data_IF_977397389406
#
_entry.id   IF_977397389406
#
_cell.length_a   1.000
_cell.length_b   1.000
_cell.length_c   1.000
_cell.angle_alpha   90.00
_cell.angle_beta   90.00
_cell.angle_gamma   90.00
#
_symmetry.space_group_name_H-M   'P 1'
#
loop_
_entity.id
_entity.type
_entity.pdbx_description
1 polymer ?
#
# COMPACT_ATOMS: atom_id res chain seq x y z
N UNK A 1 29.51 11.26 -20.72
CA UNK A 1 27.96 10.88 -20.10
C UNK A 1 27.77 10.01 -19.14
N UNK A 2 27.83 8.48 -18.68
CA UNK A 2 27.86 7.90 -17.51
C UNK A 2 27.73 9.01 -16.12
N UNK A 3 28.80 9.31 -16.13
CA UNK A 3 28.36 10.84 -14.67
C UNK A 3 27.23 11.10 -14.88
N UNK A 4 26.47 11.47 -16.23
CA UNK A 4 25.46 12.28 -15.91
C UNK A 4 24.50 11.63 -15.24
N UNK A 5 24.09 10.50 -16.41
CA UNK A 5 23.33 9.15 -15.93
C UNK A 5 23.83 8.53 -14.26
N UNK A 6 24.42 8.89 -13.94
CA UNK A 6 25.19 8.84 -12.31
C UNK A 6 25.05 9.41 -10.95
N UNK A 7 24.69 10.97 -11.56
CA UNK A 7 24.01 12.00 -11.05
C UNK A 7 22.91 12.16 -11.19
N UNK A 8 21.78 11.48 -12.22
CA UNK A 8 20.48 11.42 -12.05
C UNK A 8 20.20 10.49 -11.02
N UNK A 9 21.03 8.88 -11.40
CA UNK A 9 20.64 8.14 -10.64
C UNK A 9 20.69 8.34 -9.19
N UNK A 10 21.96 8.96 -8.54
CA UNK A 10 22.31 9.55 -7.39
C UNK A 10 21.14 10.63 -6.54
N UNK A 11 20.52 11.11 -7.07
CA UNK A 11 19.74 12.36 -6.90
C UNK A 11 18.60 11.96 -6.75
N UNK A 12 17.88 10.60 -7.53
CA UNK A 12 16.83 10.14 -7.44
C UNK A 12 16.63 9.03 -6.25
N UNK A 13 17.79 8.37 -6.30
CA UNK A 13 18.53 7.73 -4.68
C UNK A 13 18.09 8.50 -3.47
N UNK A 14 18.40 9.55 -3.74
CA UNK A 14 18.48 10.81 -2.35
C UNK A 14 17.29 10.88 -1.82
N UNK A 15 15.99 11.23 -3.30
CA UNK A 15 15.00 11.88 -3.24
C UNK A 15 14.24 10.46 -2.51
N UNK A 16 14.30 9.34 -3.30
CA UNK A 16 13.58 8.21 -2.60
C UNK A 16 14.11 7.87 -1.33
N UNK A 17 15.21 7.79 -0.96
CA UNK A 17 15.62 7.93 0.22
C UNK A 17 14.96 8.38 1.90
N UNK A 18 14.63 9.76 1.16
CA UNK A 18 13.88 10.80 1.78
C UNK A 18 12.68 10.54 1.96
N UNK A 19 12.04 10.07 0.92
CA UNK A 19 10.78 9.84 1.07
C UNK A 19 10.39 8.50 1.64
N UNK A 20 10.75 7.91 2.08
CA UNK A 20 11.08 6.27 3.04
C UNK A 20 10.89 6.98 3.92
N UNK A 21 11.87 7.91 4.54
CA UNK A 21 12.00 8.36 5.74
C UNK A 21 10.93 9.02 5.98
N UNK A 22 10.16 9.94 5.20
CA UNK A 22 8.95 10.51 5.46
C UNK A 22 7.91 9.91 5.69
N UNK A 23 7.69 8.93 4.51
CA UNK A 23 6.80 7.79 4.85
C UNK A 23 7.02 7.20 6.09
N UNK A 24 7.98 6.49 6.62
CA UNK A 24 7.76 5.79 8.05
C UNK A 24 7.68 6.88 8.85
N UNK A 25 7.67 7.76 9.01
CA UNK A 25 7.26 9.15 10.02
C UNK A 25 6.09 9.15 9.85
N UNK A 26 5.28 9.39 8.41
CA UNK A 26 3.53 9.52 8.66
C UNK A 26 2.96 8.40 8.98
N UNK A 27 3.61 6.92 8.93
CA UNK A 27 3.34 6.04 9.44
C UNK A 27 3.06 5.68 10.75
N UNK A 28 4.44 6.01 11.39
CA UNK A 28 4.17 5.93 12.76
C UNK A 28 3.37 6.93 13.41
N UNK A 29 3.54 8.24 12.90
CA UNK A 29 2.28 9.17 13.11
C UNK A 29 1.02 8.19 13.29
N UNK A 30 0.18 7.71 12.13
CA UNK A 30 -1.12 6.93 11.61
C UNK A 30 -1.17 5.99 12.56
N UNK A 31 0.21 5.66 12.80
CA UNK A 31 -0.65 4.27 13.86
C UNK A 31 -0.85 4.76 15.22
N UNK A 32 0.11 6.06 15.85
CA UNK A 32 -0.41 6.60 17.14
C UNK A 32 -1.81 7.20 17.51
N UNK A 33 -1.92 7.91 16.42
CA UNK A 33 -3.55 8.36 16.32
C UNK A 33 -4.37 6.70 16.06
N UNK A 34 -4.34 6.12 15.64
CA UNK A 34 -5.12 4.96 15.52
C UNK A 34 -5.30 4.18 16.50
N UNK A 35 -4.28 3.75 17.52
CA UNK A 35 -4.10 3.61 18.81
C UNK A 35 -4.59 4.17 19.87
N UNK A 36 -4.42 5.63 19.39
CA UNK A 36 -5.09 7.03 20.29
C UNK A 36 -6.96 6.79 20.36
N UNK A 37 -7.58 6.69 18.71
CA UNK A 37 -8.70 6.36 18.33
C UNK A 37 -9.07 4.88 19.08
N UNK A 38 -8.85 4.04 18.66
CA UNK A 38 -9.01 2.52 19.98
C UNK A 38 -9.36 2.88 21.07
N UNK A 39 -8.10 3.40 21.63
CA UNK A 39 -7.85 3.56 23.10
C UNK A 39 -9.53 4.31 23.72
N UNK A 40 -9.56 5.38 22.98
CA UNK A 40 -11.12 6.10 23.27
C UNK A 40 -12.18 5.66 23.45
N UNK A 41 -11.87 4.98 22.65
CA UNK A 41 -13.48 3.82 21.61
C UNK A 41 -13.50 2.84 22.91
N UNK A 42 -12.45 1.81 23.05
CA UNK A 42 -12.45 1.01 24.25
C UNK A 42 -12.85 1.56 25.53
N UNK A 43 -12.64 2.62 25.91
CA UNK A 43 -12.70 3.55 27.34
C UNK A 43 -14.08 3.72 27.49
N UNK A 44 -14.81 4.41 26.37
CA UNK A 44 -16.02 4.43 26.51
C UNK A 44 -16.92 3.32 26.69
N UNK A 45 -16.60 1.78 25.73
CA UNK A 45 -17.35 0.42 26.28
C UNK A 45 -17.29 0.09 27.56
N UNK A 46 -15.76 0.45 27.76
CA UNK A 46 -15.44 0.09 29.39
C UNK A 46 -16.27 0.95 30.60
N UNK A 47 -16.41 2.07 30.30
CA UNK A 47 -16.78 2.94 31.18
C UNK A 47 -18.24 2.48 31.09
N UNK A 48 -19.26 2.41 30.00
CA UNK A 48 -20.81 1.71 29.81
C UNK A 48 -20.72 0.19 30.47
N UNK A 49 -19.76 -0.75 30.86
CA UNK A 49 -19.81 -1.66 31.19
C UNK A 49 -19.34 -1.84 32.88
N UNK A 50 -18.82 -0.37 33.32
CA UNK A 50 -18.57 -0.76 34.99
C UNK A 50 -19.78 0.27 34.97
N UNK A 51 -20.26 0.97 35.12
CA UNK A 51 -21.66 1.47 35.34
C UNK A 51 -22.69 0.93 35.61
N UNK A 52 -22.88 -0.37 34.04
CA UNK A 52 -24.05 -1.25 34.23
C UNK A 52 -23.74 -1.90 35.24
N UNK A 53 -22.61 -2.76 35.43
CA UNK A 53 -22.31 -3.65 36.85
C UNK A 53 -22.68 -2.55 38.57
N UNK A 54 -21.84 -1.37 38.61
CA UNK A 54 -22.07 -0.75 39.30
C UNK A 54 -23.89 -0.21 39.63
N UNK A 55 -24.70 0.08 38.80
CA UNK A 55 -25.85 -0.11 38.53
C UNK A 55 -27.07 -1.26 39.00
N UNK A 56 -26.59 -2.81 38.64
CA UNK A 56 -26.81 -3.57 38.80
C UNK A 56 -26.64 -4.19 40.25
N UNK A 57 -25.65 -3.79 40.99
CA UNK A 57 -25.13 -3.93 42.29
C UNK A 57 -26.52 -3.23 43.38
N UNK A 58 -26.46 -1.66 43.05
CA UNK A 58 -27.35 -1.07 43.67
C UNK A 58 -28.73 -1.54 43.46
N UNK A 59 -29.44 -1.45 42.39
CA UNK A 59 -30.30 -2.44 42.32
C UNK A 59 -31.03 -3.20 43.25
N UNK A 60 -29.71 -4.56 43.05
CA UNK A 60 -30.43 -5.48 44.01
C UNK A 60 -29.89 -5.27 45.66
N UNK A 61 -29.00 -4.33 45.94
CA UNK A 61 -29.22 -3.94 47.10
C UNK A 61 -29.88 -3.19 47.85
N UNK A 62 -30.65 -2.08 47.20
CA UNK A 62 -31.73 -1.31 47.38
C UNK A 62 -33.25 -1.59 47.46
N UNK A 63 -33.50 -2.80 45.83
CA UNK A 63 -34.96 -3.83 46.05
C UNK A 63 -35.77 -2.16 45.83
N UNK A 64 -37.05 -2.10 46.25
CA UNK A 64 -37.93 -1.29 45.93
C UNK A 64 -37.48 0.15 46.33
N UNK A 65 -36.37 0.16 47.02
CA UNK A 65 -35.44 1.86 46.85
C UNK A 65 -34.65 1.83 45.86
N UNK A 66 -34.29 1.25 44.85
CA UNK A 66 -33.79 1.54 43.47
C UNK A 66 -34.18 2.73 43.04
N UNK A 67 -32.93 3.77 42.85
CA UNK A 67 -33.61 5.17 41.73
C UNK A 67 -34.12 4.85 40.62
N UNK A 68 -35.15 5.63 40.15
CA UNK A 68 -35.34 5.81 38.83
C UNK A 68 -34.07 6.73 38.16
N UNK A 69 -33.56 5.97 37.56
CA UNK A 69 -32.58 6.53 36.23
C UNK A 69 -32.92 7.26 35.23
N UNK A 70 -34.26 7.18 34.35
CA UNK A 70 -35.02 7.81 34.02
C UNK A 70 -35.33 9.04 33.78
N UNK A 71 -35.33 9.54 35.26
CA UNK A 71 -35.90 10.52 35.81
C UNK A 71 -35.15 11.46 35.74
N UNK A 72 -35.10 13.08 35.72
CA UNK A 72 -34.80 14.06 35.65
C UNK A 72 -33.99 14.73 34.49
N UNK A 73 -33.47 15.39 34.18
CA UNK A 73 -32.75 16.64 33.10
C UNK A 73 -32.10 15.48 32.10
N UNK A 74 -31.08 14.50 32.93
CA UNK A 74 -30.18 13.86 31.67
C UNK A 74 -31.23 12.43 31.94
N UNK A 75 -32.14 11.89 32.58
CA UNK A 75 -33.06 11.01 32.53
C UNK A 75 -33.35 10.45 30.85
N UNK A 76 -33.75 11.26 29.85
CA UNK A 76 -33.75 11.16 28.40
C UNK A 76 -32.98 10.44 28.30
N UNK A 77 -31.50 10.73 28.50
CA UNK A 77 -30.75 10.13 27.90
C UNK A 77 -30.09 8.20 28.50
N UNK A 78 -30.76 8.25 29.60
CA UNK A 78 -30.36 6.54 30.09
C UNK A 78 -30.60 5.89 29.31
N UNK A 79 -29.46 5.18 28.93
CA UNK A 79 -29.16 3.61 28.22
C UNK A 79 -28.68 4.18 26.67
N UNK A 80 -28.85 5.53 26.45
CA UNK A 80 -28.19 5.83 25.25
C UNK A 80 -26.99 5.68 24.83
N UNK A 81 -26.37 5.21 23.65
CA UNK A 81 -25.08 5.68 23.59
C UNK A 81 -24.53 6.90 23.08
N UNK A 82 -23.29 7.08 23.44
CA UNK A 82 -22.68 8.49 22.08
C UNK A 82 -22.51 8.02 20.88
N UNK A 83 -22.59 9.55 20.24
CA UNK A 83 -22.78 9.44 18.57
C UNK A 83 -20.67 8.43 18.07
N UNK A 84 -20.30 8.37 18.80
CA UNK A 84 -18.85 8.04 19.19
C UNK A 84 -19.30 6.25 18.94
N UNK A 85 -20.15 6.08 19.72
CA UNK A 85 -20.57 4.35 19.24
C UNK A 85 -20.66 4.04 17.71
N UNK A 86 -21.17 4.42 16.80
CA UNK A 86 -21.99 4.32 15.67
C UNK A 86 -20.68 4.40 14.49
N UNK A 87 -19.16 4.90 15.09
CA UNK A 87 -18.29 4.78 13.97
C UNK A 87 -16.77 4.35 14.94
N UNK A 88 -16.65 2.89 15.11
CA UNK A 88 -15.52 2.29 15.23
C UNK A 88 -14.23 3.04 14.29
N UNK A 89 -12.95 2.71 15.22
CA UNK A 89 -11.89 3.03 14.99
C UNK A 89 -11.20 2.56 13.42
N UNK A 90 -10.84 3.41 12.64
CA UNK A 90 -10.42 2.81 11.19
C UNK A 90 -9.30 1.30 11.56
N UNK A 91 -9.39 0.88 10.88
CA UNK A 91 -7.77 -0.49 11.18
C UNK A 91 -6.98 -0.12 10.66
N UNK A 92 -5.92 -0.21 10.24
CA UNK A 92 -4.39 0.40 9.96
C UNK A 92 -4.39 -0.47 8.39
N UNK A 93 -3.58 0.19 7.69
CA UNK A 93 -4.07 -0.62 6.25
C UNK A 93 -3.09 -1.87 6.04
N UNK A 94 -1.98 -1.84 6.53
CA UNK A 94 -1.37 -3.39 6.90
C UNK A 94 -1.97 -4.23 7.55
N UNK A 95 -3.23 -3.74 8.13
CA UNK A 95 -3.87 -4.91 9.41
C UNK A 95 -4.96 -5.13 8.69
N UNK A 96 -5.20 -4.88 7.70
CA UNK A 96 -7.12 -4.95 6.71
C UNK A 96 -6.76 -6.07 6.11
N UNK A 97 -8.12 -6.92 6.02
CA UNK A 97 -8.29 -7.62 4.99
C UNK A 97 -7.81 -7.33 3.80
N UNK A 98 -7.17 -8.38 3.04
CA UNK A 98 -7.38 -8.17 1.56
C UNK A 98 -8.58 -8.17 0.66
N UNK A 99 -9.07 -9.36 1.32
CA UNK A 99 -10.50 -9.34 0.19
C UNK A 99 -11.73 -9.10 1.39
N UNK A 100 -12.47 -8.16 1.35
CA UNK A 100 -13.93 -8.69 1.65
C UNK A 100 -14.94 -9.25 0.95
N UNK A 101 -16.17 -10.24 1.82
CA UNK A 101 -16.47 -11.13 1.11
C UNK A 101 -17.60 -11.11 1.27
N UNK A 102 -18.32 -9.50 2.13
CA UNK A 102 -19.44 -9.22 2.39
C UNK A 102 -20.11 -7.82 1.42
N UNK A 103 -21.57 -8.01 0.96
CA UNK A 103 -21.21 -7.03 0.07
C UNK A 103 -23.03 -6.36 0.51
N UNK A 104 -23.08 -4.98 0.43
CA UNK A 104 -24.49 -4.86 0.45
C UNK A 104 -25.42 -5.62 -0.16
N UNK A 105 -26.52 -5.78 -0.01
CA UNK A 105 -27.68 -7.03 -0.17
C UNK A 105 -27.75 -8.40 0.20
N UNK A 106 -26.30 -8.84 0.57
CA UNK A 106 -26.16 -10.17 1.40
C UNK A 106 -27.21 -10.63 2.42
N UNK A 107 -27.60 -11.25 2.36
CA UNK A 107 -28.18 -11.95 3.79
C UNK A 107 -27.11 -12.54 4.43
N UNK A 108 -27.03 -11.95 5.90
CA UNK A 108 -26.04 -12.51 6.70
C UNK A 108 -26.82 -12.92 8.33
N UNK A 109 -26.60 -14.07 9.09
CA UNK A 109 -26.72 -14.31 10.59
C UNK A 109 -25.56 -13.87 11.53
N UNK A 110 -26.24 -13.12 12.19
CA UNK A 110 -25.33 -12.53 13.25
C UNK A 110 -25.23 -13.96 14.42
N UNK A 111 -23.29 -14.04 14.53
CA UNK A 111 -22.77 -15.11 15.51
C UNK A 111 -22.39 -14.48 16.80
N UNK A 112 -22.49 -13.37 17.36
CA UNK A 112 -22.61 -12.87 18.71
C UNK A 112 -23.39 -11.31 18.76
N UNK A 113 -23.79 -11.41 20.32
CA UNK A 113 -24.73 -9.92 21.30
C UNK A 113 -25.89 -10.23 21.30
N UNK A 114 -26.46 -8.93 21.34
CA UNK A 114 -27.91 -9.54 22.00
C UNK A 114 -28.65 -9.78 20.74
N UNK A 115 -28.76 -9.71 19.32
CA UNK A 115 -29.39 -10.43 18.10
C UNK A 115 -28.96 -11.48 17.50
N UNK A 116 -27.89 -12.50 18.38
CA UNK A 116 -27.64 -13.75 17.90
C UNK A 116 -28.12 -14.32 17.61
N UNK A 117 -28.11 -14.96 16.18
CA UNK A 117 -29.06 -16.17 14.96
C UNK A 117 -30.36 -15.39 14.56
N UNK A 118 -30.32 -14.29 14.62
CA UNK A 118 -31.34 -13.12 13.12
C UNK A 118 -30.79 -13.23 12.43
N UNK A 119 -31.15 -13.26 11.23
CA UNK A 119 -30.64 -13.10 10.26
C UNK A 119 -31.46 -12.02 9.42
N UNK A 120 -30.51 -11.06 8.30
CA UNK A 120 -31.28 -10.43 7.85
C UNK A 120 -30.22 -9.74 6.42
N UNK A 121 -30.77 -8.32 5.81
CA UNK A 121 -29.88 -7.74 4.71
C UNK A 121 -28.85 -6.77 5.46
N UNK A 122 -27.72 -7.34 4.63
CA UNK A 122 -26.54 -5.83 4.93
C UNK A 122 -26.76 -4.58 4.28
N UNK A 123 -26.94 -3.26 4.89
CA UNK A 123 -27.52 -2.50 4.76
C UNK A 123 -26.09 -1.89 3.87
N UNK A 124 -24.40 -1.56 4.65
CA UNK A 124 -23.67 -1.15 4.55
C UNK A 124 -22.78 -1.45 5.06
N UNK A 125 -21.37 -1.75 4.24
CA UNK A 125 -20.07 -2.53 4.47
C UNK A 125 -19.23 -1.45 4.53
N UNK A 126 -18.35 -1.36 5.57
CA UNK A 126 -17.48 -0.27 5.49
C UNK A 126 -15.62 -1.02 5.60
N UNK A 127 -15.23 -1.21 4.40
CA UNK A 127 -13.91 -1.80 4.49
C UNK A 127 -12.85 -1.09 5.38
N UNK A 128 -12.57 0.34 5.97
CA UNK A 128 -11.82 0.80 6.51
C UNK A 128 -11.73 0.23 7.74
N UNK A 129 -12.92 0.00 8.86
CA UNK A 129 -13.29 -0.13 9.66
C UNK A 129 -13.27 -1.93 9.85
N UNK A 130 -13.32 -2.74 8.56
CA UNK A 130 -13.97 -4.16 8.73
C UNK A 130 -15.46 -4.26 9.35
N UNK A 131 -16.30 -3.15 9.41
CA UNK A 131 -17.79 -3.54 9.73
C UNK A 131 -18.48 -3.46 8.90
N UNK A 132 -19.55 -3.99 9.20
CA UNK A 132 -21.32 -4.07 8.46
C UNK A 132 -22.30 -3.87 9.16
N UNK A 133 -23.11 -3.08 8.74
CA UNK A 133 -24.30 -2.42 9.23
C UNK A 133 -25.50 -3.30 8.52
N UNK A 134 -26.51 -3.86 9.45
CA UNK A 134 -27.49 -4.70 9.15
C UNK A 134 -28.62 -4.33 9.55
N UNK A 135 -29.65 -4.32 8.31
CA UNK A 135 -31.12 -4.04 8.54
C UNK A 135 -31.88 -4.29 9.58
N UNK A 136 -31.81 -3.27 10.80
CA UNK A 136 -32.88 -3.70 11.84
C UNK A 136 -32.52 -4.18 12.89
N UNK A 137 -31.26 -4.14 12.89
CA UNK A 137 -30.33 -5.76 13.63
C UNK A 137 -29.74 -4.61 14.13
N UNK A 138 -28.90 -5.27 15.60
CA UNK A 138 -27.84 -4.48 16.68
C UNK A 138 -28.58 -3.06 16.88
N UNK A 139 -29.87 -2.91 16.76
CA UNK A 139 -30.41 -1.44 17.12
C UNK A 139 -30.00 -1.39 18.69
N UNK A 140 -29.39 0.11 18.93
CA UNK A 140 -29.73 0.81 19.94
C UNK A 140 -29.67 2.36 19.95
N UNK A 141 -30.25 3.15 20.83
CA UNK A 141 -30.80 4.42 21.24
C UNK A 141 -29.17 4.76 21.41
N UNK A 142 -29.27 5.87 19.82
CA UNK A 142 -27.84 7.19 20.47
C UNK A 142 -28.30 8.08 20.28
N UNK A 143 -27.73 8.95 21.26
CA UNK A 143 -28.31 10.38 21.59
C UNK A 143 -27.40 11.40 20.36
N UNK A 144 -28.07 12.37 20.14
CA UNK A 144 -27.13 13.20 19.07
C UNK A 144 -27.63 14.29 19.65
N UNK A 145 -26.44 15.40 19.39
CA UNK A 145 -26.47 16.91 19.83
C UNK A 145 -28.05 17.54 19.42
N UNK A 146 -28.69 18.44 20.15
CA UNK A 146 -29.89 19.41 20.10
C UNK A 146 -29.34 19.85 18.70
N UNK A 147 -28.72 20.62 18.44
CA UNK A 147 -28.78 20.99 17.01
C UNK A 147 -28.66 19.75 15.85
N UNK A 148 -28.50 19.03 15.52
CA UNK A 148 -28.30 18.01 14.68
C UNK A 148 -29.71 17.49 14.96
N UNK A 149 -30.66 17.29 15.95
CA UNK A 149 -32.08 16.88 15.98
C UNK A 149 -32.73 17.73 15.38
N UNK A 150 -32.77 18.98 15.75
CA UNK A 150 -33.66 20.19 15.29
C UNK A 150 -33.27 20.52 13.41
N UNK A 151 -32.45 19.96 13.41
CA UNK A 151 -32.19 20.20 11.30
C UNK A 151 -32.99 18.52 11.07
N UNK A 152 -33.19 17.79 11.72
CA UNK A 152 -33.70 16.64 11.40
C UNK A 152 -35.23 16.35 11.64
N UNK A 153 -35.71 17.67 12.19
CA UNK A 153 -36.78 17.62 13.12
C UNK A 153 -37.74 16.77 14.07
N UNK A 154 -36.04 16.20 14.47
CA UNK A 154 -36.86 14.80 15.80
C UNK A 154 -37.15 15.18 17.21
N UNK A 155 -38.25 15.40 17.71
CA UNK A 155 -39.01 15.18 18.88
C UNK A 155 -38.12 15.17 20.19
N UNK A 156 -37.45 13.62 19.53
CA UNK A 156 -36.59 12.79 20.78
C UNK A 156 -34.86 13.27 20.56
N UNK A 157 -34.58 13.31 21.88
CA UNK A 157 -33.44 13.71 22.31
C UNK A 157 -32.20 12.42 21.39
N UNK A 158 -32.53 11.05 21.26
CA UNK A 158 -32.21 9.86 20.88
C UNK A 158 -32.78 9.51 19.84
N UNK A 159 -32.16 8.87 18.62
CA UNK A 159 -33.17 7.70 17.83
C UNK A 159 -32.02 6.52 17.81
N UNK A 160 -33.08 5.52 17.51
CA UNK A 160 -33.13 4.07 17.48
C UNK A 160 -32.10 4.05 16.14
N UNK A 161 -30.57 3.37 16.21
CA UNK A 161 -30.06 3.47 14.55
C UNK A 161 -29.38 1.79 14.95
N UNK A 162 -29.11 1.62 14.05
CA UNK A 162 -28.14 0.30 14.02
C UNK A 162 -27.45 -0.07 14.14
N UNK A 163 -26.44 -0.59 14.75
CA UNK A 163 -24.81 -0.22 14.74
C UNK A 163 -23.97 -0.96 14.23
N UNK A 164 -22.67 -0.25 13.50
CA UNK A 164 -22.16 -1.43 13.16
C UNK A 164 -21.53 -2.81 13.86
N UNK A 165 -21.23 -3.63 12.83
CA UNK A 165 -20.69 -5.21 13.75
C UNK A 165 -19.42 -5.87 12.89
N UNK A 166 -18.41 -6.08 13.45
CA UNK A 166 -17.84 -6.59 13.06
C UNK A 166 -17.65 -7.34 11.96
N UNK A 167 -17.02 -7.85 10.67
CA UNK A 167 -17.20 -8.93 9.79
C UNK A 167 -17.18 -10.32 10.70
N UNK A 168 -16.50 -10.06 11.46
CA UNK A 168 -16.02 -12.04 12.36
C UNK A 168 -17.24 -12.33 13.18
N UNK A 169 -18.37 -11.21 13.23
CA UNK A 169 -19.24 -11.67 14.30
C UNK A 169 -20.41 -12.23 13.49
N UNK A 170 -20.16 -12.01 12.20
CA UNK A 170 -21.32 -12.25 11.27
C UNK A 170 -20.80 -13.26 9.76
N UNK A 171 -21.76 -14.09 9.64
CA UNK A 171 -21.87 -15.36 8.67
C UNK A 171 -22.56 -14.82 7.63
N UNK A 172 -22.60 -15.08 6.30
CA UNK A 172 -23.21 -15.44 4.97
C UNK A 172 -24.26 -16.52 5.25
N UNK A 173 -25.34 -16.15 4.68
CA UNK A 173 -26.73 -17.43 4.39
C UNK A 173 -26.89 -17.40 3.08
N UNK A 174 -26.42 -18.38 2.59
CA UNK A 174 -26.43 -18.98 1.25
C UNK A 174 -27.68 -19.73 0.96
N UNK A 175 -28.14 -19.84 -0.15
CA UNK A 175 -29.35 -20.61 -0.54
C UNK A 175 -28.51 -22.02 -1.24
N UNK A 176 -28.55 -23.12 -0.82
CA UNK A 176 -27.65 -24.44 -1.81
C UNK A 176 -28.74 -25.26 -2.17
N UNK A 177 -28.20 -25.96 -2.98
CA UNK A 177 -29.31 -27.02 -3.48
C UNK A 177 -28.56 -28.44 -3.10
N UNK A 178 -29.24 -29.50 -2.08
CA UNK A 178 -28.67 -30.24 -1.23
C UNK A 178 -28.34 -31.65 -2.43
N UNK A 179 -27.20 -31.82 -2.65
CA UNK A 179 -26.77 -32.86 -3.84
C UNK A 179 -27.43 -34.35 -3.72
N UNK A 180 -27.78 -34.75 -2.36
CA UNK A 180 -28.77 -35.70 -2.02
C UNK A 180 -30.30 -35.36 -2.25
N UNK A 181 -30.80 -34.39 -1.90
CA UNK A 181 -32.67 -34.69 -1.95
C UNK A 181 -32.97 -33.62 -2.83
N UNK A 182 -31.98 -32.75 -3.63
CA UNK A 182 -32.40 -31.86 -4.89
C UNK A 182 -33.66 -30.67 -4.25
N UNK A 183 -33.61 -30.16 -2.65
CA UNK A 183 -34.09 -29.10 -2.06
C UNK A 183 -33.04 -27.83 -1.89
N UNK A 184 -33.71 -27.03 -2.10
CA UNK A 184 -32.74 -25.57 -1.96
C UNK A 184 -32.55 -25.45 -0.35
N UNK A 185 -32.13 -25.39 0.44
CA UNK A 185 -31.75 -25.06 2.15
C UNK A 185 -31.00 -23.45 1.94
N UNK A 186 -31.49 -22.97 3.25
CA UNK A 186 -30.11 -21.89 3.70
C UNK A 186 -29.03 -22.22 4.38
N UNK A 187 -28.38 -22.10 3.92
CA UNK A 187 -27.19 -22.98 4.82
C UNK A 187 -25.81 -21.56 5.17
N UNK A 188 -25.37 -21.62 6.59
CA UNK A 188 -24.03 -20.79 7.20
C UNK A 188 -23.46 -20.95 6.28
N UNK A 189 -22.65 -20.37 5.70
CA UNK A 189 -21.20 -20.37 5.35
C UNK A 189 -20.04 -20.21 6.67
N UNK A 190 -19.57 -21.08 7.12
CA UNK A 190 -18.57 -20.53 8.03
C UNK A 190 -17.28 -20.12 7.39
N UNK A 191 -16.45 -20.40 6.54
CA UNK A 191 -15.91 -19.78 5.84
C UNK A 191 -15.78 -18.98 4.32
N UNK A 192 -15.42 -18.13 3.77
CA UNK A 192 -15.46 -17.83 2.64
C UNK A 192 -13.97 -17.73 2.35
N UNK A 193 -13.67 -17.83 1.01
CA UNK A 193 -12.47 -17.60 0.54
C UNK A 193 -12.52 -16.26 -1.15
N UNK A 194 -12.08 -15.32 -1.08
CA UNK A 194 -12.06 -14.20 -2.06
C UNK A 194 -10.81 -14.96 -2.72
N UNK A 195 -11.27 -14.63 -4.38
CA UNK A 195 -10.39 -14.51 -4.82
C UNK A 195 -10.33 -14.42 -6.46
N UNK A 196 -9.51 -15.24 -7.84
CA UNK A 196 -9.79 -15.30 -9.09
C UNK A 196 -11.08 -16.00 -9.49
N UNK A 197 -11.64 -15.42 -10.47
CA UNK A 197 -11.47 -14.63 -11.21
C UNK A 197 -11.76 -13.02 -10.86
N UNK A 198 -10.90 -12.29 -11.46
CA UNK A 198 -11.44 -10.61 -11.26
C UNK A 198 -12.33 -10.37 -12.10
N UNK A 199 -13.88 -9.75 -12.10
CA UNK A 199 -14.69 -9.34 -12.75
C UNK A 199 -14.63 -8.17 -12.83
N UNK A 200 -14.97 -7.33 -14.06
CA UNK A 200 -15.58 -5.80 -14.35
C UNK A 200 -16.68 -5.91 -13.86
N UNK A 201 -16.59 -4.25 -12.89
CA UNK A 201 -18.05 -4.21 -12.74
C UNK A 201 -18.19 -2.89 -13.18
N UNK A 202 -19.45 -2.70 -13.38
CA UNK A 202 -19.83 -1.38 -13.40
C UNK A 202 -19.27 0.08 -12.58
N UNK A 203 -19.22 1.03 -13.26
CA UNK A 203 -18.58 2.02 -12.31
C UNK A 203 -19.90 2.57 -11.34
N UNK A 204 -19.02 2.86 -10.33
CA UNK A 204 -19.55 3.58 -9.10
C UNK A 204 -20.31 2.22 -8.30
N UNK A 205 -20.24 0.71 -8.91
CA UNK A 205 -21.12 -0.30 -8.06
C UNK A 205 -20.39 -0.47 -7.08
N UNK A 206 -20.88 -0.36 -5.58
CA UNK A 206 -20.17 -0.69 -4.50
C UNK A 206 -19.57 -2.84 -4.28
N UNK A 207 -19.85 -3.69 -4.71
CA UNK A 207 -19.30 -4.94 -4.93
C UNK A 207 -18.06 -5.43 -5.47
N UNK A 208 -17.30 -5.64 -4.59
CA UNK A 208 -15.91 -6.15 -4.53
C UNK A 208 -15.68 -6.95 -6.08
N UNK A 209 -14.50 -6.87 -6.71
CA UNK A 209 -14.13 -7.42 -7.76
C UNK A 209 -13.78 -9.19 -8.67
N UNK A 210 -13.07 -9.05 -6.48
CA UNK A 210 -13.24 -10.88 -6.66
C UNK A 210 -14.03 -11.85 -7.03
N UNK A 211 -14.22 -12.94 -7.12
CA UNK A 211 -15.33 -13.76 -7.27
C UNK A 211 -15.03 -14.17 -5.37
N UNK A 212 -16.14 -15.13 -4.98
CA UNK A 212 -15.73 -15.37 -3.29
C UNK A 212 -16.52 -17.18 -3.57
N UNK A 213 -16.05 -18.21 -3.42
CA UNK A 213 -16.38 -19.43 -2.77
C UNK A 213 -16.30 -19.80 -1.12
N UNK A 214 -17.24 -20.84 -1.11
CA UNK A 214 -17.43 -21.79 0.10
C UNK A 214 -16.36 -22.27 0.52
N UNK A 215 -15.06 -21.91 1.45
CA UNK A 215 -14.27 -22.61 1.39
C UNK A 215 -14.41 -24.10 1.71
N UNK A 216 -13.29 -24.91 0.82
CA UNK A 216 -13.06 -26.51 0.95
C UNK A 216 -14.23 -27.01 -0.17
N UNK A 217 -15.21 -26.44 -0.59
CA UNK A 217 -15.91 -27.02 -1.49
C UNK A 217 -16.09 -26.56 -2.48
N UNK A 218 -15.38 -24.86 -2.70
CA UNK A 218 -15.17 -24.82 -3.82
C UNK A 218 -16.65 -24.22 -4.63
N UNK A 219 -17.48 -23.84 -3.96
CA UNK A 219 -18.95 -23.94 -4.50
C UNK A 219 -18.67 -21.78 -4.74
N UNK A 220 -19.61 -21.45 -6.04
CA UNK A 220 -19.08 -19.91 -6.09
C UNK A 220 -20.52 -19.37 -5.27
N UNK A 221 -19.92 -18.32 -4.70
CA UNK A 221 -21.34 -17.70 -4.04
C UNK A 221 -21.33 -16.29 -4.83
N UNK A 222 -22.28 -16.05 -5.56
CA UNK A 222 -22.73 -14.72 -6.40
C UNK A 222 -22.92 -13.46 -5.57
N UNK A 223 -22.62 -12.62 -5.88
CA UNK A 223 -22.77 -11.22 -5.34
C UNK A 223 -23.83 -10.56 -5.33
N UNK A 224 -24.49 -9.87 -4.67
CA UNK A 224 -26.01 -9.61 -4.67
C UNK A 224 -26.13 -8.71 -5.56
N UNK A 225 -26.97 -8.48 -6.62
CA UNK A 225 -27.74 -7.77 -7.71
C UNK A 225 -27.56 -5.98 -6.76
N UNK A 226 -26.73 -5.46 -7.31
CA UNK A 226 -26.64 -3.92 -6.98
C UNK A 226 -27.33 -3.57 -7.88
N UNK A 227 -27.69 -2.19 -7.59
CA UNK A 227 -28.90 -1.07 -8.67
C UNK A 227 -27.61 -0.48 -8.98
N UNK A 228 -27.08 0.08 -10.72
CA UNK A 228 -26.03 0.90 -11.05
C UNK A 228 -26.70 2.46 -10.96
N UNK A 229 -25.32 3.13 -10.19
CA UNK A 229 -25.58 4.41 -9.94
C UNK A 229 -25.84 5.06 -11.01
N UNK A 230 -27.34 6.27 -10.50
CA UNK A 230 -27.87 7.09 -12.05
C UNK A 230 -26.93 8.35 -11.82
N UNK A 231 -26.26 7.60 -12.77
CA UNK A 231 -25.23 9.11 -13.61
C UNK A 231 -25.66 9.97 -14.09
N UNK A 232 -25.89 11.02 -13.58
CA UNK A 232 -26.90 12.64 -14.50
C UNK A 232 -25.64 13.12 -14.88
N UNK A 233 -26.27 13.43 -16.52
CA UNK A 233 -25.29 14.06 -17.27
C UNK A 233 -25.53 15.58 -16.65
N UNK A 234 -24.36 16.67 -15.99
CA UNK A 234 -24.44 17.61 -15.51
C UNK A 234 -23.94 18.91 -16.33
N UNK A 235 -24.58 20.06 -16.33
CA UNK A 235 -24.19 20.58 -17.10
C UNK A 235 -22.89 21.63 -17.37
N UNK A 236 -22.38 21.70 -16.65
CA UNK A 236 -20.14 21.74 -16.79
C UNK A 236 -19.22 20.12 -17.23
N UNK A 237 -20.34 19.20 -17.33
CA UNK A 237 -19.63 18.14 -18.33
C UNK A 237 -19.80 17.89 -19.81
N UNK A 238 -18.78 17.12 -20.45
CA UNK A 238 -18.61 17.92 -21.72
C UNK A 238 -19.66 17.15 -22.86
N UNK A 239 -19.90 17.34 -23.53
CA UNK A 239 -20.64 17.11 -24.79
C UNK A 239 -20.20 15.39 -25.04
N UNK A 240 -20.83 14.19 -25.43
CA UNK A 240 -20.22 12.87 -25.51
C UNK A 240 -19.68 13.22 -27.32
N UNK A 241 -19.88 14.23 -28.18
CA UNK A 241 -19.91 14.35 -29.02
C UNK A 241 -18.41 14.95 -29.26
N UNK A 242 -18.33 16.41 -28.01
CA UNK A 242 -17.19 16.98 -28.24
C UNK A 242 -15.80 16.11 -27.79
N UNK A 243 -16.05 15.38 -26.77
CA UNK A 243 -15.29 14.12 -26.25
C UNK A 243 -14.56 13.04 -27.29
N UNK A 244 -15.94 12.95 -27.76
CA UNK A 244 -15.25 11.53 -28.81
C UNK A 244 -14.99 12.24 -30.45
N UNK A 245 -14.76 13.57 -30.47
CA UNK A 245 -14.31 13.80 -31.88
C UNK A 245 -12.80 14.02 -31.65
N UNK A 246 -12.05 13.12 -33.01
CA UNK A 246 -10.73 12.71 -32.77
C UNK A 246 -10.31 14.18 -33.80
N UNK A 247 -9.78 15.04 -33.09
CA UNK A 247 -8.84 16.63 -33.13
C UNK A 247 -7.03 16.35 -33.87
N UNK A 248 -6.86 14.93 -32.61
CA UNK A 248 -5.40 14.94 -32.65
C UNK A 248 -4.98 13.81 -34.08
N UNK A 249 -3.93 14.86 -35.29
CA UNK A 249 -3.41 14.23 -36.27
C UNK A 249 -1.59 14.27 -35.96
N UNK A 250 -1.02 13.24 -35.89
CA UNK A 250 0.36 13.35 -35.53
C UNK A 250 1.13 13.68 -36.89
N UNK A 251 2.26 14.37 -36.45
CA UNK A 251 2.86 14.39 -37.72
C UNK A 251 4.68 14.54 -37.08
N UNK A 252 5.09 14.41 -38.37
CA UNK A 252 6.55 14.47 -37.97
C UNK A 252 7.32 15.29 -38.31
N UNK A 253 7.01 17.03 -39.38
CA UNK A 253 7.89 17.59 -39.59
C UNK A 253 7.77 18.90 -38.45
N UNK A 254 6.39 18.67 -37.56
CA UNK A 254 5.85 19.89 -36.56
C UNK A 254 5.95 19.04 -35.58
N UNK A 255 6.54 19.41 -34.47
CA UNK A 255 6.12 19.62 -32.80
C UNK A 255 4.99 19.25 -32.85
N UNK A 256 4.40 18.64 -32.05
CA UNK A 256 2.83 18.53 -31.13
C UNK A 256 2.29 20.35 -30.61
N UNK A 257 3.39 20.62 -30.07
CA UNK A 257 3.19 22.16 -29.87
C UNK A 257 4.68 22.98 -29.86
N UNK A 258 4.42 24.30 -29.39
CA UNK A 258 5.43 24.97 -29.69
C UNK A 258 6.78 24.86 -28.62
N UNK A 259 7.85 24.92 -28.91
CA UNK A 259 8.87 24.65 -28.21
C UNK A 259 8.83 25.22 -26.50
N UNK A 260 8.23 26.54 -27.01
CA UNK A 260 8.07 27.39 -25.41
C UNK A 260 7.68 26.33 -24.58
N UNK A 261 6.82 25.45 -24.74
CA UNK A 261 5.21 24.48 -23.79
C UNK A 261 6.33 23.76 -23.48
N UNK A 262 7.14 23.14 -23.64
CA UNK A 262 8.25 22.33 -23.02
C UNK A 262 9.09 22.21 -22.05
N UNK A 263 9.33 23.57 -21.86
CA UNK A 263 10.04 24.74 -20.57
C UNK A 263 9.24 24.33 -19.38
N UNK A 264 7.79 24.69 -19.79
CA UNK A 264 6.94 24.85 -18.93
C UNK A 264 6.50 22.95 -18.41
N UNK A 265 5.84 22.37 -19.12
CA UNK A 265 5.65 20.33 -19.00
C UNK A 265 7.14 20.13 -17.91
N UNK A 266 8.43 20.67 -18.24
CA UNK A 266 9.29 20.00 -17.69
C UNK A 266 10.48 21.19 -17.20
N UNK A 267 11.07 21.11 -16.12
CA UNK A 267 12.45 22.21 -15.81
C UNK A 267 13.36 21.85 -16.49
N UNK A 268 14.07 22.20 -17.23
CA UNK A 268 14.80 22.51 -18.36
C UNK A 268 16.16 22.10 -17.61
N UNK A 269 16.34 22.33 -16.42
CA UNK A 269 17.85 22.76 -15.34
C UNK A 269 17.90 21.35 -14.29
N UNK A 270 16.36 20.85 -14.74
CA UNK A 270 16.31 19.74 -13.33
C UNK A 270 17.69 19.11 -13.47
N UNK A 271 18.12 18.60 -12.12
CA UNK A 271 18.94 17.72 -12.47
C UNK A 271 18.58 15.92 -12.36
N UNK A 272 17.19 16.02 -12.73
CA UNK A 272 16.68 14.65 -12.87
C UNK A 272 16.25 14.36 -14.77
N UNK A 273 17.15 15.10 -15.24
CA UNK A 273 16.48 15.33 -17.24
C UNK A 273 17.92 13.96 -17.23
N UNK A 274 17.35 13.04 -18.17
CA UNK A 274 17.59 12.34 -18.66
C UNK A 274 17.88 12.27 -20.29
N UNK A 275 17.08 13.28 -21.45
CA UNK A 275 17.03 13.72 -22.46
C UNK A 275 18.25 14.57 -22.77
N UNK A 276 19.15 14.55 -23.20
CA UNK A 276 20.02 15.92 -23.69
C UNK A 276 20.00 16.68 -24.85
N UNK A 277 20.83 17.51 -25.16
CA UNK A 277 20.98 17.73 -26.60
C UNK A 277 22.04 17.46 -27.49
N UNK A 278 22.66 17.53 -28.43
CA UNK A 278 23.32 16.78 -28.75
C UNK A 278 25.21 17.78 -28.72
N UNK A 279 24.56 18.95 -29.05
CA UNK A 279 25.59 19.93 -28.70
C UNK A 279 26.08 19.90 -27.09
N UNK A 280 24.86 19.66 -26.71
CA UNK A 280 25.21 19.39 -24.79
C UNK A 280 26.11 18.12 -24.31
N UNK A 281 25.53 17.50 -24.99
CA UNK A 281 26.23 15.68 -24.80
C UNK A 281 27.76 15.85 -25.41
N UNK A 282 28.03 16.50 -26.94
CA UNK A 282 29.67 17.00 -27.32
C UNK A 282 30.18 17.66 -26.15
N UNK A 283 29.47 18.96 -25.99
CA UNK A 283 30.21 19.73 -24.77
C UNK A 283 30.86 19.28 -23.47
N UNK A 284 30.28 18.26 -22.99
CA UNK A 284 30.43 17.57 -21.59
C UNK A 284 31.29 16.07 -22.03
N UNK A 285 31.06 15.77 -23.07
CA UNK A 285 32.24 14.63 -23.50
C UNK A 285 33.63 15.45 -24.11
N UNK A 286 33.76 16.77 -24.16
CA UNK A 286 35.14 17.25 -24.55
C UNK A 286 35.06 17.73 -23.74
N UNK A 287 34.57 17.81 -22.40
CA UNK A 287 35.15 18.40 -20.78
C UNK A 287 35.64 17.13 -20.08
N UNK A 288 35.16 16.36 -20.46
CA UNK A 288 35.79 14.86 -20.00
C UNK A 288 36.97 14.29 -20.40
N UNK A 289 37.05 14.65 -21.93
CA UNK A 289 38.57 14.42 -22.82
C UNK A 289 39.91 15.07 -21.96
N UNK A 290 39.07 16.85 -21.93
CA UNK A 290 40.13 17.95 -21.39
C UNK A 290 40.56 17.47 -19.98
N UNK A 291 39.33 16.85 -19.09
CA UNK A 291 40.12 16.32 -17.52
C UNK A 291 40.90 15.27 -17.98
N UNK A 292 40.52 14.17 -18.57
CA UNK A 292 41.30 13.23 -18.96
C UNK A 292 42.87 13.62 -19.46
N UNK A 293 43.11 14.90 -20.34
CA UNK A 293 43.98 15.01 -21.23
C UNK A 293 44.59 15.64 -19.84
N UNK A 294 44.33 16.70 -19.09
CA UNK A 294 45.23 17.43 -18.03
C UNK A 294 45.64 16.33 -16.99
N UNK A 295 44.77 14.81 -16.70
CA UNK A 295 44.95 14.20 -15.68
C UNK A 295 46.40 13.71 -16.45
N UNK A 296 46.58 13.22 -17.55
CA UNK A 296 47.40 12.68 -18.24
C UNK A 296 48.99 13.36 -18.67
N UNK A 297 48.47 14.74 -18.55
CA UNK A 297 49.97 16.02 -18.69
C UNK A 297 50.20 15.91 -17.08
N UNK A 298 51.69 14.69 -16.93
CA UNK A 298 52.14 14.89 -16.01
C UNK A 298 53.13 15.69 -16.09
N UNK A 299 53.54 17.16 -15.88
CA UNK A 299 54.53 18.21 -15.62
C UNK A 299 55.35 17.47 -15.16
N UNK A 300 56.13 16.90 -15.56
CA UNK A 300 57.61 15.93 -15.08
C UNK A 300 58.49 17.14 -14.69
N UNK A 301 59.18 17.36 -13.61
CA UNK A 301 60.62 18.05 -14.45
C UNK A 301 61.66 17.29 -15.06
N UNK A 302 62.50 17.95 -15.62
CA UNK A 302 63.62 17.12 -16.24
C UNK A 302 64.07 15.92 -15.12
N UNK A 303 64.29 15.94 -14.20
CA UNK A 303 64.76 14.88 -13.43
C UNK A 303 63.55 13.66 -13.39
N UNK A 304 62.23 13.77 -13.35
CA UNK A 304 61.27 13.16 -13.28
C UNK A 304 61.03 12.77 -14.58
N UNK A 305 61.19 13.39 -15.91
CA UNK A 305 61.55 12.46 -16.68
C UNK A 305 62.56 11.58 -17.35
N UNK A 306 63.95 11.55 -16.66
CA UNK A 306 65.04 10.97 -16.73
C UNK A 306 64.42 9.66 -16.21
N UNK A 307 63.48 9.69 -14.23
CA UNK A 307 63.67 8.54 -13.96
C UNK A 307 62.26 8.31 -14.50
N UNK A 308 61.58 8.41 -15.31
CA UNK A 308 60.66 7.96 -15.87
C UNK A 308 61.05 7.05 -17.25
N UNK A 309 61.65 7.77 -18.24
CA UNK A 309 62.67 6.44 -19.04
C UNK A 309 63.14 5.71 -18.68
N UNK A 310 64.31 5.79 -17.25
CA UNK A 310 64.97 4.99 -16.67
C UNK A 310 64.14 3.56 -16.59
N UNK A 311 62.81 4.36 -15.80
CA UNK A 311 61.96 2.93 -15.69
C UNK A 311 61.17 2.23 -16.89
N UNK A 312 60.61 3.18 -17.95
CA UNK A 312 60.67 2.71 -19.30
C UNK A 312 61.78 1.69 -19.71
N UNK A 313 62.96 1.74 -19.58
CA UNK A 313 63.71 1.02 -19.94
C UNK A 313 64.25 -0.06 -18.97
N UNK A 314 63.71 -0.07 -18.02
CA UNK A 314 63.84 -1.05 -16.60
C UNK A 314 62.85 -2.67 -16.97
N UNK A 315 61.20 -1.80 -17.60
CA UNK A 315 59.83 -2.34 -17.56
C UNK A 315 60.68 -3.09 -19.32
N UNK A 316 60.98 -2.48 -20.42
CA UNK A 316 61.14 -3.29 -21.41
C UNK A 316 62.58 -4.29 -21.44
N UNK A 317 63.37 -3.97 -20.32
CA UNK A 317 64.18 -5.09 -20.25
C UNK A 317 63.60 -5.99 -19.69
N UNK A 318 62.25 -6.13 -18.37
CA UNK A 318 61.93 -7.04 -17.96
C UNK A 318 60.67 -7.60 -18.96
N UNK A 319 59.97 -6.81 -19.78
CA UNK A 319 59.25 -7.85 -20.47
C UNK A 319 59.88 -8.25 -21.80
N UNK A 320 61.04 -8.04 -21.86
CA UNK A 320 62.00 -8.61 -23.05
C UNK A 320 62.92 -10.01 -22.24
N UNK A 321 62.55 -10.42 -21.21
CA UNK A 321 63.03 -11.34 -20.17
C UNK A 321 61.85 -12.34 -19.93
N UNK A 322 60.32 -11.67 -20.41
CA UNK A 322 59.22 -12.29 -20.34
C UNK A 322 58.61 -12.93 -21.60
N UNK A 323 57.98 -14.56 -21.30
CA UNK A 323 57.73 -15.54 -22.48
C UNK A 323 56.13 -14.79 -22.81
N UNK A 324 55.44 -15.11 -23.94
CA UNK A 324 54.09 -14.63 -23.98
C UNK A 324 53.19 -14.82 -22.84
N UNK A 325 53.28 -15.86 -21.61
CA UNK A 325 52.45 -16.07 -20.80
C UNK A 325 52.79 -15.29 -19.51
N UNK A 326 54.01 -14.04 -19.45
CA UNK A 326 54.20 -13.29 -18.60
C UNK A 326 54.70 -13.74 -17.29
N UNK A 327 55.61 -14.90 -17.86
CA UNK A 327 56.64 -15.56 -16.85
C UNK A 327 57.99 -15.17 -17.41
N UNK A 328 59.07 -15.08 -16.23
CA UNK A 328 60.35 -14.45 -17.08
C UNK A 328 61.20 -15.84 -17.37
N UNK A 329 62.19 -15.81 -18.72
CA UNK A 329 62.69 -16.35 -19.48
C UNK A 329 63.86 -16.37 -18.50
N UNK A 330 64.04 -18.06 -17.98
CA UNK A 330 65.55 -18.27 -17.42
C UNK A 330 66.75 -18.58 -18.54
N UNK A 331 67.90 -18.20 -17.94
CA UNK A 331 68.63 -18.13 -18.84
C UNK A 331 69.43 -19.65 -18.71
N UNK A 332 70.11 -20.27 -20.16
CA UNK A 332 70.13 -21.99 -20.25
C UNK A 332 71.09 -22.11 -18.98
N UNK A 333 72.14 -21.36 -18.82
CA UNK A 333 72.63 -21.95 -17.36
C UNK A 333 71.97 -22.44 -15.97
N UNK A 334 71.19 -21.55 -16.00
CA UNK A 334 69.86 -21.59 -14.73
C UNK A 334 69.19 -22.62 -14.78
N UNK A 335 68.79 -23.04 -16.60
CA UNK A 335 67.74 -23.95 -16.14
C UNK A 335 68.58 -25.45 -16.47
N UNK A 336 69.94 -25.71 -17.01
CA UNK A 336 70.72 -26.80 -16.95
C UNK A 336 71.32 -27.11 -15.30
N UNK A 337 71.67 -25.78 -14.57
CA UNK A 337 71.71 -25.86 -13.28
C UNK A 337 70.48 -26.94 -12.56
N UNK A 338 69.24 -26.23 -12.83
CA UNK A 338 68.04 -26.95 -11.80
C UNK A 338 67.96 -28.52 -12.46
N UNK A 339 68.08 -28.79 -14.08
CA UNK A 339 68.07 -29.73 -14.60
C UNK A 339 68.97 -30.83 -13.93
N UNK A 340 70.28 -30.38 -13.61
CA UNK A 340 71.25 -31.11 -13.06
C UNK A 340 71.02 -31.61 -11.45
N UNK A 341 70.19 -30.11 -10.47
CA UNK A 341 70.16 -30.75 -9.36
C UNK A 341 69.06 -31.33 -9.25
N UNK A 342 67.91 -31.46 -10.14
CA UNK A 342 67.07 -32.19 -10.43
C UNK A 342 67.39 -33.67 -10.59
N UNK A 343 68.23 -33.92 -11.40
CA UNK A 343 68.65 -35.41 -11.33
C UNK A 343 69.51 -36.03 -10.29
N UNK A 344 70.59 -34.52 -9.64
CA UNK A 344 71.08 -35.28 -8.54
C UNK A 344 70.39 -35.93 -7.07
N UNK A 345 69.45 -34.91 -7.05
CA UNK A 345 68.44 -35.04 -6.40
C UNK A 345 67.44 -36.41 -6.29
N UNK A 346 67.07 -36.38 -7.57
CA UNK A 346 67.06 -38.02 -7.93
C UNK A 346 67.28 -39.20 -7.54
N UNK A 347 68.99 -38.76 -8.06
CA UNK A 347 69.54 -39.99 -7.98
C UNK A 347 70.03 -40.44 -6.72
N UNK A 348 69.53 -38.99 -4.98
CA UNK A 348 69.91 -39.04 -3.90
C UNK A 348 68.51 -40.16 -3.30
N UNK A 349 67.19 -40.07 -3.68
CA UNK A 349 66.11 -40.54 -4.00
C UNK A 349 65.68 -42.08 -4.12
N UNK A 350 66.33 -42.17 -5.32
CA UNK A 350 66.60 -43.80 -5.39
C UNK A 350 67.49 -44.64 -4.12
#
# INVERSE_FOLDING_TARGET
MQKVIRRTALARNQATRKAVRASKSAEREELKDSLRQRFAYNRIELDNLRAERQRRREDWLRGPLAPQRDAGLEGRLFGALSPQAMNPPPIPEHLRRQYINIAPGDRVCIMKGKDKGKINEVTRVDATTETVVVKDLNMADVHFPDWLNEQYGNSSPFQSVSLPLSIDDVRLVVALDDPVTGATRDVLVEHVRGGEPFLERDYGTETPRHTRYIAGEDIEIPWPRSDPAEMKDEAWDTLRMEVETPTWMPSLHYAPFPPSVLDEVRNKFSKYRTRHDEEWVEARKMEDYRREYLQSRSLLTPRGEFLAMLQAKRQERQNARKDANGNYILDDKTVGFIENFMKEKATKKA
#
